data_IF_038359236686
#
_entry.id   IF_038359236686
#
_cell.length_a   1.000
_cell.length_b   1.000
_cell.length_c   1.000
_cell.angle_alpha   90.00
_cell.angle_beta   90.00
_cell.angle_gamma   90.00
#
_symmetry.space_group_name_H-M   'P 1'
#
loop_
_entity.id
_entity.type
_entity.pdbx_description
1 polymer ?
#
# COMPACT_ATOMS: atom_id res chain seq x y z
N UNK A 1 -8.90 17.20 -2.27
CA UNK A 1 -8.18 17.61 -0.95
C UNK A 1 -7.65 15.99 -1.01
N UNK A 2 -8.14 15.26 -0.51
CA UNK A 2 -7.39 13.53 -0.49
C UNK A 2 -6.31 13.21 -1.77
N UNK A 3 -7.15 13.38 -2.94
CA UNK A 3 -6.57 12.61 -4.19
C UNK A 3 -5.00 13.22 -4.51
N UNK A 4 -4.99 14.36 -4.11
CA UNK A 4 -3.46 15.13 -3.92
C UNK A 4 -2.59 15.23 -3.44
N UNK A 5 -3.00 14.51 -1.97
CA UNK A 5 -2.33 14.17 -1.08
C UNK A 5 -2.00 12.76 -1.57
N UNK A 6 -2.52 12.08 -2.38
CA UNK A 6 -2.39 10.68 -2.69
C UNK A 6 -1.45 11.18 -3.68
N UNK A 7 -1.64 11.74 -4.35
CA UNK A 7 -0.73 12.00 -5.74
C UNK A 7 0.79 12.36 -5.15
N UNK A 8 0.87 12.96 -3.78
CA UNK A 8 1.90 12.98 -3.63
C UNK A 8 2.89 11.79 -3.48
N UNK A 9 2.24 11.05 -2.20
CA UNK A 9 2.33 9.58 -1.67
C UNK A 9 3.06 8.62 -2.95
N UNK A 10 2.07 8.40 -3.94
CA UNK A 10 2.81 7.37 -5.15
C UNK A 10 4.01 7.84 -5.51
N UNK A 11 4.40 9.30 -5.23
CA UNK A 11 6.15 9.46 -5.80
C UNK A 11 6.68 8.81 -5.14
N UNK A 12 6.51 8.77 -4.26
CA UNK A 12 7.83 7.85 -3.12
C UNK A 12 7.56 6.05 -3.20
N UNK A 13 6.61 5.90 -4.09
CA UNK A 13 5.92 4.31 -4.06
C UNK A 13 6.96 3.62 -4.72
N UNK A 14 7.76 4.18 -5.83
CA UNK A 14 8.64 3.99 -6.92
C UNK A 14 10.09 3.71 -6.22
N UNK A 15 10.15 4.70 -5.52
CA UNK A 15 11.74 4.95 -5.14
C UNK A 15 11.83 4.26 -3.78
N UNK A 16 10.63 3.98 -2.77
CA UNK A 16 11.35 2.60 -1.83
C UNK A 16 10.66 1.77 -2.51
N UNK A 17 10.21 0.90 -3.48
CA UNK A 17 10.04 -0.69 -4.16
C UNK A 17 11.44 -0.85 -4.47
N UNK A 18 12.28 0.61 -5.61
CA UNK A 18 13.69 -0.20 -6.13
C UNK A 18 14.64 -0.20 -5.27
N UNK A 19 14.34 0.28 -3.86
CA UNK A 19 15.15 0.37 -2.45
C UNK A 19 15.18 -1.16 -2.16
N UNK A 20 13.92 -1.30 -2.04
CA UNK A 20 13.84 -2.82 -0.96
C UNK A 20 14.21 -4.08 -2.11
N UNK A 21 13.37 -3.71 -3.74
CA UNK A 21 13.80 -4.19 -4.28
C UNK A 21 15.56 -4.77 -4.61
N UNK A 22 16.30 -3.83 -4.53
CA UNK A 22 17.59 -3.96 -3.94
C UNK A 22 18.33 -5.20 -2.64
N UNK A 23 17.37 -4.47 -1.39
CA UNK A 23 18.15 -5.47 -0.28
C UNK A 23 17.20 -6.84 -0.81
N UNK A 24 16.45 -7.30 -1.06
CA UNK A 24 15.70 -8.39 -1.57
C UNK A 24 16.49 -8.95 -2.30
N UNK A 25 17.22 -8.80 -3.64
CA UNK A 25 18.00 -9.03 -4.48
C UNK A 25 19.14 -9.53 -3.68
N UNK A 26 19.67 -9.17 -2.85
CA UNK A 26 20.87 -9.43 -2.21
C UNK A 26 20.49 -10.21 -0.87
N UNK A 27 18.77 -11.02 -0.98
CA UNK A 27 18.51 -11.78 0.70
C UNK A 27 18.55 -11.11 1.63
N UNK A 28 18.71 -9.81 1.90
CA UNK A 28 18.29 -9.01 3.08
C UNK A 28 16.85 -8.34 2.87
N UNK A 29 16.29 -9.97 4.11
CA UNK A 29 14.51 -9.16 4.39
C UNK A 29 14.44 -8.19 5.46
N UNK A 30 15.63 -8.43 6.48
CA UNK A 30 15.03 -7.36 7.43
C UNK A 30 14.78 -5.67 7.20
N UNK A 31 16.06 -5.14 6.37
CA UNK A 31 15.48 -3.94 5.91
C UNK A 31 13.99 -3.52 5.06
N UNK A 32 13.67 -4.63 4.33
CA UNK A 32 12.24 -4.56 3.68
C UNK A 32 10.95 -4.51 4.89
N UNK A 33 11.74 -5.56 5.98
CA UNK A 33 10.89 -5.89 6.56
C UNK A 33 10.54 -4.76 7.96
N UNK A 34 11.73 -4.59 8.38
CA UNK A 34 10.99 -3.22 9.21
C UNK A 34 10.90 -1.96 8.58
N UNK A 35 11.35 -1.80 7.29
CA UNK A 35 10.79 -0.53 6.86
C UNK A 35 8.76 -0.51 6.53
N UNK A 36 8.69 -1.62 6.13
CA UNK A 36 7.25 -2.05 6.07
C UNK A 36 6.32 -1.78 7.38
N UNK A 37 6.93 -2.21 8.88
CA UNK A 37 6.28 -2.19 10.15
C UNK A 37 6.50 -0.94 10.23
N UNK A 38 7.44 0.00 10.71
CA UNK A 38 7.70 1.08 10.40
C UNK A 38 6.53 2.13 9.61
N UNK A 39 6.57 2.00 8.57
CA UNK A 39 5.59 2.56 7.74
C UNK A 39 4.17 2.25 8.37
N UNK A 40 3.21 1.16 8.25
CA UNK A 40 2.59 1.02 8.75
C UNK A 40 1.98 1.67 10.65
N UNK A 41 2.74 1.56 11.11
CA UNK A 41 2.64 2.13 12.74
C UNK A 41 2.90 3.92 12.35
N UNK A 42 3.89 4.42 11.33
CA UNK A 42 3.24 6.06 11.53
C UNK A 42 2.29 5.87 10.96
N UNK A 43 1.92 5.32 9.58
CA UNK A 43 0.62 5.31 8.71
C UNK A 43 -0.60 5.86 10.24
N UNK A 44 -0.81 4.66 10.84
CA UNK A 44 -1.84 4.64 11.88
C UNK A 44 -2.00 5.58 12.68
N UNK A 45 -0.58 5.73 13.44
CA UNK A 45 -0.61 6.69 14.31
C UNK A 45 -0.75 8.37 14.02
N UNK A 46 -0.35 8.52 12.76
CA UNK A 46 -0.54 9.64 12.05
C UNK A 46 -2.16 9.84 11.86
N UNK A 47 -3.10 8.63 11.14
CA UNK A 47 -4.38 8.77 10.89
C UNK A 47 -5.03 8.96 11.85
N UNK A 48 -4.81 8.21 13.28
CA UNK A 48 -5.54 8.33 14.46
C UNK A 48 -5.29 9.75 15.12
N UNK A 49 -4.30 10.23 15.26
CA UNK A 49 -3.83 11.81 16.09
C UNK A 49 -4.42 12.95 14.82
N UNK A 50 -4.40 12.77 13.14
CA UNK A 50 -4.62 14.02 12.64
C UNK A 50 -6.26 13.87 12.66
N UNK A 51 -6.83 12.61 12.42
CA UNK A 51 -8.35 12.42 12.35
C UNK A 51 -9.32 12.75 14.03
N UNK A 52 -8.63 12.49 14.84
CA UNK A 52 -8.88 12.87 16.33
C UNK A 52 -8.85 14.23 15.90
N UNK A 53 -7.83 14.83 15.59
CA UNK A 53 -7.74 16.58 16.03
C UNK A 53 -8.23 17.14 15.36
N UNK A 54 -8.61 16.78 13.99
CA UNK A 54 -9.26 17.43 12.88
C UNK A 54 -10.83 17.53 13.61
N UNK A 55 -11.44 16.30 14.22
CA UNK A 55 -12.59 15.89 14.88
C UNK A 55 -12.67 16.97 15.95
N UNK A 56 -11.74 16.97 16.90
CA UNK A 56 -12.28 17.78 18.26
C UNK A 56 -12.09 19.68 17.89
N UNK A 57 -11.35 19.66 16.17
CA UNK A 57 -11.33 21.35 15.49
C UNK A 57 -12.65 21.51 15.00
N UNK A 58 -13.28 20.78 14.84
CA UNK A 58 -14.67 20.74 14.14
C UNK A 58 -14.70 20.56 12.56
N UNK A 59 -13.64 20.46 12.07
CA UNK A 59 -13.91 20.51 10.64
C UNK A 59 -14.35 19.20 9.79
N UNK A 60 -15.23 19.86 9.02
CA UNK A 60 -16.00 18.94 7.99
C UNK A 60 -15.17 17.44 7.57
N UNK A 61 -16.12 16.53 6.95
CA UNK A 61 -15.74 15.19 6.63
C UNK A 61 -14.85 15.21 5.70
N UNK A 62 -14.81 15.81 4.49
CA UNK A 62 -13.89 15.91 3.76
C UNK A 62 -12.42 16.66 4.20
N UNK A 63 -12.14 17.25 5.17
CA UNK A 63 -11.18 17.53 5.87
C UNK A 63 -10.48 15.94 6.89
N UNK A 64 -11.33 15.95 7.15
CA UNK A 64 -11.28 14.37 8.24
C UNK A 64 -10.69 13.34 6.89
N UNK A 65 -10.91 13.50 6.14
CA UNK A 65 -10.60 12.16 4.56
C UNK A 65 -9.55 13.05 4.29
N UNK A 66 -9.32 13.62 4.01
CA UNK A 66 -7.76 14.45 3.93
C UNK A 66 -6.62 13.83 4.64
N UNK A 67 -7.14 14.24 6.36
CA UNK A 67 -6.33 13.98 7.06
C UNK A 67 -5.97 12.41 7.44
N UNK A 68 -6.73 11.46 6.98
CA UNK A 68 -6.30 10.38 7.13
C UNK A 68 -5.91 9.92 5.46
N UNK A 69 -5.46 10.42 4.77
CA UNK A 69 -5.29 10.00 3.51
C UNK A 69 -3.78 10.71 4.23
N UNK A 70 -3.30 11.42 4.29
CA UNK A 70 -2.09 12.01 5.07
C UNK A 70 -1.46 10.69 5.79
N UNK A 71 -2.24 10.17 6.82
CA UNK A 71 -1.06 9.41 7.10
C UNK A 71 -0.70 8.21 6.12
N UNK A 72 -1.03 8.09 5.21
CA UNK A 72 -0.21 7.53 4.02
C UNK A 72 1.13 8.24 3.38
N UNK A 73 1.14 9.35 3.33
CA UNK A 73 2.02 10.12 3.21
C UNK A 73 3.41 9.86 3.82
N UNK A 74 2.76 10.04 5.27
CA UNK A 74 4.03 10.03 6.39
C UNK A 74 4.23 8.60 7.05
N UNK A 75 3.54 7.84 6.48
CA UNK A 75 4.22 6.21 6.16
C UNK A 75 5.17 6.44 5.66
N UNK A 76 4.60 6.44 3.98
CA UNK A 76 5.58 6.18 3.18
C UNK A 76 7.03 7.12 3.01
N UNK A 77 6.79 8.40 4.12
CA UNK A 77 8.13 9.11 3.93
C UNK A 77 8.92 8.31 4.98
N UNK A 78 8.59 7.81 6.49
CA UNK A 78 8.79 7.40 7.47
C UNK A 78 9.46 5.54 6.62
N UNK A 79 8.73 4.90 5.94
CA UNK A 79 9.21 4.12 5.25
C UNK A 79 10.74 3.81 4.37
N UNK A 80 10.77 5.14 3.36
CA UNK A 80 11.41 5.28 2.71
C UNK A 80 12.84 5.85 3.35
N UNK A 81 12.35 6.76 5.01
CA UNK A 81 13.64 7.12 5.53
C UNK A 81 14.26 6.02 6.47
N UNK A 82 14.06 4.62 6.41
CA UNK A 82 14.18 3.10 7.19
C UNK A 82 14.86 2.80 6.29
N UNK A 83 14.51 2.74 5.16
CA UNK A 83 15.16 1.55 3.90
C UNK A 83 16.53 2.60 3.55
N UNK A 84 16.61 3.79 3.69
CA UNK A 84 17.87 4.73 3.31
C UNK A 84 18.72 4.96 4.36
N UNK A 85 18.25 4.91 5.29
CA UNK A 85 19.33 4.70 6.65
C UNK A 85 19.90 3.03 6.86
N UNK A 86 19.36 2.31 6.01
CA UNK A 86 19.63 0.93 6.05
C UNK A 86 20.60 1.50 5.06
N UNK A 87 20.74 1.34 3.94
CA UNK A 87 21.47 2.09 2.60
C UNK A 87 22.35 2.53 3.23
N UNK A 88 22.49 3.83 3.91
CA UNK A 88 23.91 4.14 4.18
C UNK A 88 24.39 3.54 5.31
N UNK A 89 24.10 2.46 5.99
CA UNK A 89 24.86 2.09 7.09
C UNK A 89 25.15 0.36 6.59
N UNK A 90 25.07 0.32 5.54
CA UNK A 90 25.40 -1.26 4.73
C UNK A 90 26.96 -0.58 4.52
N UNK A 91 27.82 -0.91 4.76
CA UNK A 91 29.25 -1.07 4.01
C UNK A 91 29.12 -1.72 2.86
N UNK A 92 29.04 -0.59 1.30
CA UNK A 92 28.85 -0.82 -0.08
C UNK A 92 29.43 -2.13 -0.05
N UNK A 93 29.19 -3.30 -0.49
CA UNK A 93 29.99 -4.27 -0.87
C UNK A 93 30.86 -4.02 -2.10
N UNK A 94 32.21 -4.02 -1.47
CA UNK A 94 33.12 -3.83 -2.61
C UNK A 94 32.44 -4.22 -4.22
N UNK A 95 32.12 -3.59 -5.08
CA UNK A 95 31.72 -4.05 -6.31
C UNK A 95 32.49 -4.57 -6.89
N UNK A 96 32.52 -5.78 -7.06
CA UNK A 96 33.01 -7.12 -7.72
C UNK A 96 32.70 -7.00 -8.79
N UNK A 97 33.58 -6.18 -9.76
CA UNK A 97 33.40 -5.72 -11.34
C UNK A 97 32.75 -6.93 -11.90
N UNK A 98 31.10 -7.19 -11.60
CA UNK A 98 30.32 -7.77 -12.31
C UNK A 98 30.77 -7.42 -13.39
N UNK A 99 31.36 -8.61 -14.41
CA UNK A 99 31.69 -8.55 -15.89
C UNK A 99 30.30 -8.71 -16.24
N UNK A 100 29.52 -7.69 -17.08
CA UNK A 100 28.17 -7.82 -17.55
C UNK A 100 27.82 -9.03 -17.92
N UNK A 101 27.75 -10.25 -17.60
CA UNK A 101 26.89 -11.43 -18.27
C UNK A 101 26.41 -10.77 -20.18
N UNK A 102 26.89 -11.06 -21.10
CA UNK A 102 26.32 -10.26 -22.31
C UNK A 102 24.68 -10.13 -22.65
N UNK A 103 23.90 -10.82 -21.04
CA UNK A 103 22.65 -10.65 -21.23
C UNK A 103 22.05 -9.11 -21.22
N UNK A 104 21.78 -9.06 -22.97
CA UNK A 104 20.81 -7.31 -23.04
C UNK A 104 20.21 -6.91 -22.19
N UNK A 105 19.74 -5.70 -21.67
CA UNK A 105 18.58 -5.22 -20.58
C UNK A 105 17.31 -5.59 -21.08
N UNK A 106 17.16 -5.53 -22.72
CA UNK A 106 16.46 -6.43 -23.03
C UNK A 106 15.25 -7.40 -22.69
N UNK A 107 16.42 -8.53 -22.51
CA UNK A 107 16.35 -9.66 -22.43
C UNK A 107 16.21 -10.06 -20.66
N UNK A 108 16.91 -9.22 -20.11
CA UNK A 108 16.49 -9.37 -18.50
C UNK A 108 15.05 -8.16 -18.39
N UNK A 109 14.66 -7.68 -18.71
CA UNK A 109 13.51 -6.90 -18.62
C UNK A 109 12.47 -8.30 -19.30
N UNK A 110 13.01 -8.61 -19.96
CA UNK A 110 11.64 -9.73 -20.41
C UNK A 110 11.38 -10.79 -19.96
N UNK A 111 12.59 -11.43 -19.33
CA UNK A 111 12.73 -12.19 -17.77
C UNK A 111 11.81 -11.87 -16.91
N UNK A 112 11.79 -10.28 -16.27
CA UNK A 112 11.11 -10.20 -14.71
C UNK A 112 9.76 -9.77 -15.56
N UNK A 113 9.66 -9.36 -16.33
CA UNK A 113 8.18 -9.48 -17.05
C UNK A 113 7.35 -10.52 -16.91
N UNK A 114 8.01 -11.76 -17.57
CA UNK A 114 7.58 -13.36 -17.77
C UNK A 114 7.01 -13.64 -16.34
N UNK A 115 8.18 -13.67 -15.26
CA UNK A 115 7.40 -13.94 -13.94
C UNK A 115 6.86 -13.10 -13.26
N UNK A 116 6.88 -11.43 -13.51
CA UNK A 116 6.03 -10.24 -12.93
C UNK A 116 4.61 -10.53 -13.09
N UNK A 117 4.25 -11.34 -14.16
CA UNK A 117 2.77 -11.52 -15.06
C UNK A 117 2.02 -12.60 -14.38
N UNK A 118 2.40 -13.48 -14.25
CA UNK A 118 1.36 -14.57 -13.54
C UNK A 118 1.76 -14.19 -11.81
N UNK A 119 2.39 -13.92 -11.13
CA UNK A 119 2.34 -13.56 -9.76
C UNK A 119 1.37 -12.20 -9.51
N UNK A 120 1.76 -11.34 -10.60
CA UNK A 120 0.24 -10.53 -10.37
C UNK A 120 -0.74 -11.05 -10.68
N UNK A 121 -1.01 -11.23 -11.76
CA UNK A 121 -2.58 -12.15 -11.77
C UNK A 121 -2.82 -12.88 -10.83
N UNK A 122 -2.20 -13.50 -10.33
CA UNK A 122 -2.42 -14.48 -8.64
C UNK A 122 -2.99 -13.47 -7.48
N UNK A 123 -2.33 -12.61 -7.47
CA UNK A 123 -2.22 -11.37 -6.44
C UNK A 123 -3.65 -10.79 -7.01
N UNK A 124 -4.13 -10.39 -7.65
CA UNK A 124 -5.44 -9.65 -8.17
C UNK A 124 -6.74 -10.65 -7.90
N UNK A 125 -6.44 -11.61 -7.71
CA UNK A 125 -8.12 -12.60 -7.40
C UNK A 125 -8.56 -11.83 -6.17
N UNK A 126 -8.25 -11.82 -5.19
CA UNK A 126 -9.08 -11.34 -3.94
C UNK A 126 -9.19 -9.77 -4.12
N UNK A 127 -8.61 -8.69 -4.62
CA UNK A 127 -9.28 -7.10 -4.68
C UNK A 127 -10.06 -7.10 -5.68
N UNK A 128 -10.02 -8.32 -7.42
CA UNK A 128 -11.35 -8.76 -7.99
C UNK A 128 -12.74 -9.33 -7.41
N UNK A 129 -12.52 -9.86 -6.32
CA UNK A 129 -14.05 -10.55 -5.68
C UNK A 129 -14.23 -9.48 -4.88
N UNK A 130 -13.70 -8.25 -3.94
CA UNK A 130 -13.70 -7.45 -3.02
C UNK A 130 -14.35 -6.32 -4.13
N UNK A 131 -13.83 -6.38 -5.91
CA UNK A 131 -14.47 -5.09 -6.32
C UNK A 131 -15.69 -6.00 -6.58
N UNK A 132 -16.10 -6.85 -7.65
CA UNK A 132 -17.26 -7.56 -7.88
C UNK A 132 -18.09 -7.83 -6.23
N UNK A 133 -17.94 -8.00 -4.99
CA UNK A 133 -18.59 -7.46 -3.62
C UNK A 133 -18.91 -6.15 -3.54
N UNK A 134 -18.06 -4.86 -3.91
CA UNK A 134 -18.31 -3.84 -3.76
C UNK A 134 -19.86 -3.57 -4.71
N UNK A 135 -19.99 -3.91 -5.62
CA UNK A 135 -21.09 -3.78 -6.51
C UNK A 135 -21.86 -4.27 -6.54
N UNK A 136 -22.20 -5.20 -6.04
CA UNK A 136 -22.81 -6.95 -6.24
C UNK A 136 -23.49 -6.58 -5.14
N UNK A 137 -22.95 -6.36 -3.68
CA UNK A 137 -23.92 -6.84 -2.67
C UNK A 137 -25.07 -5.37 -2.62
N UNK A 138 -24.37 -4.39 -2.28
CA UNK A 138 -25.12 -3.14 -2.48
C UNK A 138 -26.53 -2.95 -3.54
N UNK A 139 -26.19 -3.36 -4.86
CA UNK A 139 -27.16 -3.33 -5.43
C UNK A 139 -28.23 -4.77 -5.22
N UNK A 140 -27.99 -5.72 -4.62
CA UNK A 140 -28.44 -6.77 -4.22
C UNK A 140 -29.72 -6.11 -3.14
N UNK A 141 -29.26 -5.87 -2.03
CA UNK A 141 -29.45 -4.94 -0.98
C UNK A 141 -30.29 -3.80 -1.08
N UNK A 142 -30.27 -2.82 -2.65
CA UNK A 142 -31.46 -2.40 -3.09
C UNK A 142 -32.82 -2.70 -3.35
N UNK A 143 -32.14 -3.79 -4.04
CA UNK A 143 -33.56 -4.60 -4.79
C UNK A 143 -34.25 -4.91 -3.96
N UNK A 144 -33.56 -6.02 -2.82
CA UNK A 144 -34.92 -6.03 -1.78
C UNK A 144 -35.65 -5.00 -0.99
N UNK A 145 -35.43 -3.93 -1.80
CA UNK A 145 -36.74 -3.03 -0.84
C UNK A 145 -36.10 -1.89 0.28
N UNK A 146 -34.60 -2.24 0.33
CA UNK A 146 -33.99 -1.57 1.31
C UNK A 146 -33.72 0.00 0.87
N UNK A 147 -33.73 1.39 1.78
CA UNK A 147 -33.14 1.96 1.40
C UNK A 147 -31.88 2.52 1.26
N UNK A 148 -31.10 3.43 0.21
CA UNK A 148 -29.87 3.85 0.09
C UNK A 148 -29.04 4.00 1.51
N UNK A 149 -29.45 4.64 2.43
CA UNK A 149 -29.15 4.61 3.67
C UNK A 149 -28.91 3.00 4.62
N UNK A 150 -29.87 2.53 5.12
CA UNK A 150 -30.25 1.19 4.98
C UNK A 150 -28.87 0.19 4.25
N UNK A 151 -28.83 0.25 3.33
CA UNK A 151 -28.16 -0.71 2.12
C UNK A 151 -26.26 0.06 2.54
N UNK A 152 -26.31 1.33 2.98
CA UNK A 152 -25.06 2.12 2.76
C UNK A 152 -24.48 1.07 4.31
N UNK A 153 -25.74 1.28 5.32
CA UNK A 153 -25.11 0.75 6.84
C UNK A 153 -24.90 -0.99 6.80
N UNK A 154 -25.80 -1.52 6.29
CA UNK A 154 -25.67 -2.87 6.04
C UNK A 154 -24.20 -3.85 5.41
N UNK A 155 -24.03 -2.78 4.33
CA UNK A 155 -22.55 -2.99 3.50
C UNK A 155 -21.82 -2.60 4.37
N UNK A 156 -21.54 -1.39 5.23
CA UNK A 156 -20.46 -1.17 6.26
C UNK A 156 -20.06 -2.18 7.19
N UNK A 157 -21.39 -3.05 7.54
CA UNK A 157 -21.44 -4.12 8.26
C UNK A 157 -20.52 -4.97 7.69
N UNK A 158 -20.49 -5.80 6.88
CA UNK A 158 -20.46 -6.59 5.71
C UNK A 158 -18.85 -6.03 5.63
N UNK A 159 -18.61 -4.97 5.10
CA UNK A 159 -17.28 -4.81 4.83
C UNK A 159 -16.15 -4.93 6.00
N UNK A 160 -16.71 -5.14 7.13
CA UNK A 160 -15.67 -4.92 8.50
C UNK A 160 -15.42 -6.25 9.02
N UNK A 161 -16.72 -7.87 8.24
CA UNK A 161 -16.40 -8.43 8.86
C UNK A 161 -15.18 -8.88 7.61
N UNK A 162 -14.86 -8.98 6.36
CA UNK A 162 -14.39 -9.36 5.29
C UNK A 162 -12.87 -9.54 5.54
N UNK A 163 -12.45 -8.88 6.41
CA UNK A 163 -10.56 -8.67 6.89
C UNK A 163 -10.92 -10.20 7.97
N UNK A 164 -11.78 -10.89 8.76
CA UNK A 164 -11.63 -11.60 9.49
C UNK A 164 -11.84 -12.97 8.94
N UNK A 165 -12.25 -12.95 7.69
CA UNK A 165 -12.58 -14.24 6.98
C UNK A 165 -11.63 -14.27 6.10
N UNK A 166 -10.70 -13.35 5.48
CA UNK A 166 -9.56 -13.43 4.60
C UNK A 166 -8.79 -14.28 5.76
N UNK A 167 -8.81 -14.27 6.85
CA UNK A 167 -7.61 -14.73 7.32
C UNK A 167 -7.04 -15.73 7.75
N UNK A 168 -8.23 -16.78 7.45
CA UNK A 168 -8.34 -18.51 7.41
C UNK A 168 -8.17 -19.04 6.20
#
# INVERSE_FOLDING_TARGET
LPIQVLAVAILFVPVMGAYRGYFQGHQQMMPTGISQVVEQVVRVVTVIGLVYWLKVSGFGAEILAAGATAGALFGAVAGLLVVLWYNAKEKKPKLEIYTPSTETIWGLSKSIIAYAIPISLATLVLPLIGLVDSLTIPRILMNMGNSASMTGTLYGIYARGEPFVNII
#
